data_IF_341560981075
#
_entry.id   IF_341560981075
#
_cell.length_a   1.000
_cell.length_b   1.000
_cell.length_c   1.000
_cell.angle_alpha   90.00
_cell.angle_beta   90.00
_cell.angle_gamma   90.00
#
_symmetry.space_group_name_H-M   'P 1'
#
loop_
_entity.id
_entity.type
_entity.pdbx_description
1 polymer ?
#
# COMPACT_ATOMS: atom_id res chain seq x y z
N UNK A 1 22.65 -11.83 -16.02
CA UNK A 1 22.77 -10.68 -14.87
C UNK A 1 21.44 -10.16 -15.12
N UNK A 2 20.62 -10.63 -14.10
CA UNK A 2 19.09 -9.98 -13.99
C UNK A 2 18.74 -9.22 -13.13
N UNK A 3 18.71 -8.08 -12.86
CA UNK A 3 18.38 -7.07 -12.26
C UNK A 3 16.96 -7.71 -11.22
N UNK A 4 16.91 -7.49 -10.49
CA UNK A 4 15.20 -7.79 -9.16
C UNK A 4 14.92 -6.34 -9.39
N UNK A 5 13.46 -6.27 -10.09
CA UNK A 5 12.62 -5.76 -10.12
C UNK A 5 11.88 -5.37 -8.86
N UNK A 6 11.71 -4.71 -8.14
CA UNK A 6 11.82 -3.95 -7.28
C UNK A 6 10.40 -4.25 -6.64
N UNK A 7 9.98 -4.21 -5.38
CA UNK A 7 8.27 -4.60 -4.88
C UNK A 7 7.65 -4.66 -5.63
N UNK A 8 7.48 -6.17 -5.47
CA UNK A 8 6.27 -7.27 -5.30
C UNK A 8 6.01 -6.76 -4.09
N UNK A 9 4.64 -6.25 -4.30
CA UNK A 9 4.12 -6.41 -2.87
C UNK A 9 3.01 -7.79 -2.32
N UNK A 10 3.86 -7.89 -1.14
CA UNK A 10 3.63 -9.65 -0.76
C UNK A 10 2.32 -9.19 -0.12
N UNK A 11 1.01 -7.44 -0.30
CA UNK A 11 0.03 -8.01 0.76
C UNK A 11 -1.01 -9.07 0.69
N UNK A 12 -0.89 -9.82 -0.44
CA UNK A 12 -1.67 -11.07 -0.16
C UNK A 12 -1.53 -12.08 0.83
N UNK A 13 0.01 -12.21 1.09
CA UNK A 13 0.35 -12.59 1.68
C UNK A 13 0.64 -12.66 3.83
N UNK A 14 0.13 -11.13 3.71
CA UNK A 14 0.24 -10.59 5.13
C UNK A 14 -0.94 -11.31 6.18
N UNK A 15 -0.66 -11.43 7.24
CA UNK A 15 -1.45 -12.47 8.37
C UNK A 15 -3.19 -11.94 8.89
N UNK A 16 -3.09 -10.25 8.65
CA UNK A 16 -4.44 -10.16 9.00
C UNK A 16 -4.93 -10.16 7.49
N UNK A 17 -4.75 -10.15 6.24
CA UNK A 17 -5.42 -10.12 5.53
C UNK A 17 -6.66 -11.64 5.05
N UNK A 18 -7.48 -11.69 5.33
CA UNK A 18 -8.49 -13.26 4.87
C UNK A 18 -8.68 -13.50 3.29
N UNK A 19 -7.89 -14.32 2.87
CA UNK A 19 -7.50 -14.33 1.41
C UNK A 19 -8.16 -16.04 1.44
N UNK A 20 -9.29 -16.33 0.54
CA UNK A 20 -9.43 -17.66 0.46
C UNK A 20 -10.61 -17.90 0.78
N UNK A 21 -10.83 -18.92 1.31
CA UNK A 21 -11.80 -20.05 2.10
C UNK A 21 -12.43 -19.41 3.37
N UNK A 22 -11.97 -18.48 4.08
CA UNK A 22 -12.60 -17.92 5.22
C UNK A 22 -13.52 -16.61 4.89
N UNK A 23 -13.60 -15.76 3.54
CA UNK A 23 -14.55 -15.45 2.86
C UNK A 23 -15.86 -15.66 2.95
N UNK A 24 -17.11 -14.65 3.69
CA UNK A 24 -18.38 -15.52 3.77
C UNK A 24 -18.96 -15.19 2.06
N UNK A 25 -20.23 -15.93 2.27
CA UNK A 25 -20.91 -16.07 0.95
C UNK A 25 -21.34 -14.49 0.80
N UNK A 26 -21.07 -13.70 1.02
CA UNK A 26 -21.44 -12.40 0.78
C UNK A 26 -19.90 -11.83 0.03
N UNK A 27 -19.12 -11.52 0.77
CA UNK A 27 -17.95 -11.60 0.33
C UNK A 27 -17.61 -11.86 -0.77
N UNK A 28 -17.62 -13.28 -1.21
CA UNK A 28 -17.45 -13.80 -2.41
C UNK A 28 -18.31 -13.02 -3.43
N UNK A 29 -19.69 -12.79 -3.26
CA UNK A 29 -21.08 -12.69 -4.16
C UNK A 29 -20.26 -11.06 -4.13
N UNK A 30 -19.81 -9.95 -3.18
CA UNK A 30 -19.87 -8.85 -3.11
C UNK A 30 -17.80 -8.56 -4.50
N UNK A 31 -17.36 -9.56 -4.39
CA UNK A 31 -15.89 -9.58 -5.20
C UNK A 31 -16.54 -9.98 -6.42
N UNK A 32 -17.71 -10.90 -6.80
CA UNK A 32 -17.84 -11.24 -8.37
C UNK A 32 -18.51 -10.14 -8.49
N UNK A 33 -19.39 -9.40 -8.01
CA UNK A 33 -19.91 -8.03 -8.49
C UNK A 33 -19.50 -6.89 -8.94
N UNK A 34 -18.48 -6.80 -7.93
CA UNK A 34 -17.15 -5.83 -8.59
C UNK A 34 -16.65 -6.07 -9.41
N UNK A 35 -16.05 -7.33 -10.36
CA UNK A 35 -15.64 -7.45 -11.38
C UNK A 35 -16.40 -7.51 -12.46
N UNK A 36 -18.07 -6.95 -12.23
CA UNK A 36 -19.14 -7.36 -13.28
C UNK A 36 -18.78 -5.80 -13.53
N UNK A 37 -19.72 -5.05 -12.49
CA UNK A 37 -19.99 -3.96 -12.09
C UNK A 37 -19.12 -2.64 -12.59
N UNK A 38 -17.90 -3.06 -12.03
CA UNK A 38 -16.46 -1.99 -12.79
C UNK A 38 -15.89 -1.92 -13.84
N UNK A 39 -17.01 -2.70 -14.84
CA UNK A 39 -16.19 -2.71 -16.06
C UNK A 39 -17.20 -1.71 -16.90
N UNK A 40 -16.13 -1.21 -17.84
CA UNK A 40 -16.76 -0.48 -18.90
C UNK A 40 -18.27 -0.63 -20.29
N UNK A 41 -18.19 -1.86 -20.15
CA UNK A 41 -19.22 -2.00 -21.39
C UNK A 41 -20.32 -2.57 -20.30
N UNK A 42 -20.42 -2.97 -19.05
CA UNK A 42 -21.93 -2.75 -18.37
C UNK A 42 -22.24 -1.39 -17.83
N UNK A 43 -21.31 -0.47 -17.50
CA UNK A 43 -22.12 1.20 -18.01
C UNK A 43 -22.67 1.47 -18.67
N UNK A 44 -22.08 1.00 -20.39
CA UNK A 44 -23.29 1.13 -21.45
C UNK A 44 -24.06 0.49 -21.68
N UNK A 45 -24.46 -0.75 -21.19
CA UNK A 45 -25.17 -1.60 -20.95
C UNK A 45 -26.20 -1.30 -20.40
N UNK A 46 -26.29 -0.72 -19.28
CA UNK A 46 -26.78 0.13 -17.98
C UNK A 46 -27.55 1.62 -18.65
N UNK A 47 -26.85 2.29 -19.78
CA UNK A 47 -27.39 3.25 -20.22
C UNK A 47 -28.74 2.95 -20.88
N UNK A 48 -27.88 2.07 -22.36
CA UNK A 48 -28.87 1.52 -23.32
C UNK A 48 -30.54 1.03 -22.46
N UNK A 49 -30.38 0.23 -21.32
CA UNK A 49 -31.51 -0.44 -21.05
C UNK A 49 -32.33 0.87 -20.76
N UNK A 50 -31.68 1.68 -19.83
CA UNK A 50 -32.16 2.91 -19.51
C UNK A 50 -33.39 3.83 -20.65
N UNK A 51 -32.53 4.01 -21.56
CA UNK A 51 -32.78 4.73 -22.63
C UNK A 51 -34.19 3.89 -23.30
N UNK A 52 -33.55 2.49 -23.73
CA UNK A 52 -34.73 1.53 -24.19
C UNK A 52 -36.11 1.24 -23.36
N UNK A 53 -35.86 1.42 -21.95
CA UNK A 53 -37.01 1.50 -21.29
C UNK A 53 -37.96 2.70 -21.83
N UNK A 54 -37.30 3.94 -20.97
CA UNK A 54 -37.89 5.25 -21.36
C UNK A 54 -38.35 5.62 -23.06
N UNK A 55 -37.88 4.94 -23.85
CA UNK A 55 -38.41 5.19 -25.45
C UNK A 55 -39.17 3.96 -25.02
N UNK A 56 -39.67 2.68 -24.66
CA UNK A 56 -40.79 1.89 -24.30
C UNK A 56 -41.92 2.18 -24.03
N UNK A 57 -41.62 2.71 -22.80
CA UNK A 57 -42.51 3.50 -22.24
C UNK A 57 -43.04 4.79 -22.73
N UNK A 58 -42.17 5.60 -23.82
CA UNK A 58 -42.88 6.77 -24.02
C UNK A 58 -43.89 6.32 -25.86
N UNK A 59 -43.18 4.95 -25.98
CA UNK A 59 -44.23 4.68 -27.45
C UNK A 59 -45.42 4.11 -26.74
N UNK A 60 -45.14 3.58 -25.48
CA UNK A 60 -46.31 2.69 -25.08
C UNK A 60 -47.25 4.05 -24.91
N UNK A 61 -47.02 4.90 -24.38
CA UNK A 61 -47.78 6.33 -24.43
C UNK A 61 -48.67 7.00 -25.78
N UNK A 62 -47.65 6.83 -26.25
CA UNK A 62 -48.15 7.40 -27.19
C UNK A 62 -48.86 6.29 -28.66
N UNK A 63 -48.62 5.17 -28.36
CA UNK A 63 -48.70 4.45 -29.44
C UNK A 63 -50.25 2.90 -28.86
N UNK A 64 -49.79 3.13 -27.61
CA UNK A 64 -50.20 1.78 -27.13
C UNK A 64 -52.51 1.56 -26.30
N UNK A 65 -53.00 1.30 -27.19
CA UNK A 65 -54.60 1.58 -26.96
C UNK A 65 -55.04 1.88 -25.52
N UNK A 66 -56.19 2.51 -25.55
CA UNK A 66 -57.04 2.64 -24.98
C UNK A 66 -56.48 3.87 -23.53
N UNK A 67 -56.24 4.91 -23.85
CA UNK A 67 -56.30 6.03 -23.35
C UNK A 67 -56.31 6.16 -21.55
N UNK A 68 -55.57 4.92 -21.08
CA UNK A 68 -55.85 4.96 -19.53
C UNK A 68 -53.84 4.64 -18.95
N UNK A 69 -53.43 5.71 -18.68
CA UNK A 69 -52.31 6.08 -17.78
C UNK A 69 -50.95 5.08 -17.97
N UNK A 70 -49.95 5.31 -19.12
CA UNK A 70 -48.60 4.64 -19.10
C UNK A 70 -48.31 4.26 -17.75
N UNK A 71 -47.63 2.94 -17.86
CA UNK A 71 -46.83 2.22 -17.02
C UNK A 71 -45.84 2.82 -16.01
N UNK A 72 -45.26 4.22 -16.61
CA UNK A 72 -44.44 5.20 -15.62
C UNK A 72 -44.64 6.85 -16.17
N UNK A 73 -45.75 7.41 -16.08
CA UNK A 73 -45.71 8.93 -17.11
C UNK A 73 -44.95 9.59 -16.81
N UNK A 74 -44.73 10.96 -17.66
CA UNK A 74 -43.56 11.99 -16.90
C UNK A 74 -44.51 12.67 -16.00
N UNK A 75 -43.35 12.82 -14.78
CA UNK A 75 -41.70 12.56 -14.59
C UNK A 75 -41.30 11.01 -14.41
N UNK A 76 -40.96 10.00 -14.86
CA UNK A 76 -40.71 8.82 -14.67
C UNK A 76 -39.98 8.13 -13.04
N UNK A 77 -41.59 8.09 -12.23
CA UNK A 77 -40.94 8.12 -10.99
C UNK A 77 -40.68 6.92 -10.58
N UNK A 78 -40.65 5.58 -10.93
CA UNK A 78 -40.00 4.77 -10.39
C UNK A 78 -38.19 4.46 -10.84
N UNK A 79 -38.58 4.82 -12.37
CA UNK A 79 -36.75 5.07 -13.02
C UNK A 79 -36.51 6.42 -11.53
N UNK A 80 -36.53 7.29 -11.10
CA UNK A 80 -36.08 8.39 -10.33
C UNK A 80 -36.18 7.76 -9.21
N UNK A 81 -36.91 6.60 -8.56
CA UNK A 81 -36.85 6.50 -7.21
C UNK A 81 -35.31 4.92 -7.38
N UNK A 82 -35.11 4.01 -8.49
CA UNK A 82 -34.53 3.14 -8.82
C UNK A 82 -33.34 3.75 -8.54
N UNK A 83 -33.14 4.75 -8.94
CA UNK A 83 -31.71 6.05 -9.60
C UNK A 83 -31.32 6.48 -7.79
N UNK A 84 -32.54 6.98 -7.28
CA UNK A 84 -32.32 7.07 -5.85
C UNK A 84 -31.45 6.51 -5.29
N UNK A 85 -32.09 4.81 -4.94
CA UNK A 85 -31.91 3.67 -4.44
C UNK A 85 -30.67 3.39 -4.56
N UNK A 86 -30.49 3.47 -5.84
CA UNK A 86 -28.68 2.88 -6.47
C UNK A 86 -27.66 4.26 -5.97
N UNK A 87 -28.11 5.11 -6.03
CA UNK A 87 -27.22 6.23 -5.62
C UNK A 87 -27.27 6.09 -4.03
N UNK A 88 -28.19 5.77 -3.46
CA UNK A 88 -27.96 5.93 -1.77
C UNK A 88 -27.12 4.77 -1.42
N UNK A 89 -27.00 3.28 -2.29
CA UNK A 89 -26.32 2.48 -2.07
C UNK A 89 -24.88 2.27 -2.24
N UNK A 90 -24.51 3.14 -3.21
CA UNK A 90 -23.44 3.64 -3.93
C UNK A 90 -22.83 4.65 -2.76
N UNK A 91 -23.69 5.56 -1.95
CA UNK A 91 -23.08 6.60 -1.49
C UNK A 91 -22.49 5.83 -0.23
N UNK A 92 -23.78 4.89 0.59
CA UNK A 92 -23.31 3.64 1.59
C UNK A 92 -22.19 3.18 1.49
N UNK A 93 -21.78 2.44 0.17
CA UNK A 93 -20.83 1.99 0.21
C UNK A 93 -19.61 2.48 0.32
N UNK A 94 -19.58 3.37 -0.23
CA UNK A 94 -17.99 4.44 -0.26
C UNK A 94 -18.40 5.11 0.73
N UNK A 95 -18.97 5.12 1.74
CA UNK A 95 -19.12 5.47 3.12
C UNK A 95 -18.47 4.67 3.76
N UNK A 96 -18.66 3.34 3.80
CA UNK A 96 -18.19 2.30 4.45
C UNK A 96 -16.30 1.87 3.92
N UNK A 97 -16.05 2.17 2.82
CA UNK A 97 -14.93 2.10 1.77
C UNK A 97 -14.19 3.00 2.51
N UNK A 98 -14.05 4.43 2.65
CA UNK A 98 -13.74 5.41 3.46
C UNK A 98 -13.59 5.36 5.00
N UNK A 99 -14.33 4.61 5.69
CA UNK A 99 -14.43 3.99 7.22
C UNK A 99 -12.93 3.28 7.07
N UNK A 100 -13.31 2.04 6.41
CA UNK A 100 -12.17 1.22 6.57
C UNK A 100 -10.71 1.69 6.10
N UNK A 101 -10.76 2.49 5.10
CA UNK A 101 -9.51 3.35 4.52
C UNK A 101 -8.76 4.18 6.04
N UNK A 102 -9.74 4.46 6.53
CA UNK A 102 -9.18 5.97 7.58
C UNK A 102 -9.04 5.09 8.53
N UNK A 103 -9.31 3.24 9.36
CA UNK A 103 -9.37 2.86 10.34
C UNK A 103 -7.15 2.35 10.34
N UNK A 104 -7.78 2.02 8.89
CA UNK A 104 -5.88 1.50 8.29
C UNK A 104 -4.92 2.66 8.40
N UNK A 105 -5.53 3.68 7.76
CA UNK A 105 -4.24 4.74 7.86
C UNK A 105 -3.95 5.47 9.45
N UNK A 106 -4.72 5.64 10.19
CA UNK A 106 -4.78 5.41 11.90
C UNK A 106 -3.74 4.61 11.97
N UNK A 107 -3.70 3.30 11.78
CA UNK A 107 -2.98 1.74 12.22
C UNK A 107 -1.62 2.21 11.39
N UNK A 108 -1.73 2.82 10.28
CA UNK A 108 0.08 2.98 9.43
C UNK A 108 0.63 4.08 10.59
N UNK A 109 0.07 5.66 10.71
CA UNK A 109 0.94 5.84 11.01
C UNK A 109 1.17 6.02 12.58
N UNK A 110 0.28 4.96 13.52
CA UNK A 110 1.28 4.49 14.90
C UNK A 110 1.67 3.87 14.82
N UNK A 111 2.63 2.81 13.71
CA UNK A 111 3.35 2.43 13.30
C UNK A 111 4.33 2.56 12.83
N UNK A 112 4.39 3.55 12.09
CA UNK A 112 5.20 4.84 11.48
C UNK A 112 5.60 5.37 12.52
N UNK A 113 4.98 5.80 13.17
CA UNK A 113 5.68 6.71 14.61
C UNK A 113 6.98 5.93 15.63
N UNK A 114 6.04 4.73 15.86
CA UNK A 114 6.82 3.49 16.83
C UNK A 114 8.46 3.51 15.74
N UNK A 115 8.17 2.87 14.75
CA UNK A 115 9.50 2.61 13.74
C UNK A 115 10.29 3.75 13.27
N UNK A 116 9.87 5.05 13.29
CA UNK A 116 10.42 5.82 12.98
C UNK A 116 11.17 6.75 14.64
N UNK A 117 11.15 5.72 16.03
CA UNK A 117 11.60 5.84 17.34
C UNK A 117 12.58 4.75 17.15
N UNK A 118 11.97 3.90 16.88
CA UNK A 118 13.26 2.45 16.47
C UNK A 118 14.74 3.33 15.75
N UNK A 119 14.40 3.58 14.50
CA UNK A 119 15.27 3.83 13.43
C UNK A 119 15.95 5.25 14.16
N UNK A 120 15.72 5.91 14.77
CA UNK A 120 16.53 7.12 15.40
C UNK A 120 17.41 6.16 16.30
N UNK A 121 16.82 5.32 17.22
CA UNK A 121 17.68 4.88 18.60
C UNK A 121 18.36 3.91 17.55
N UNK A 122 18.52 3.53 16.18
CA UNK A 122 19.25 2.11 16.01
C UNK A 122 20.34 3.10 15.38
N UNK A 123 20.10 4.76 14.55
CA UNK A 123 21.24 5.55 14.45
C UNK A 123 21.92 5.71 15.66
N UNK A 124 21.57 6.12 16.81
CA UNK A 124 22.48 6.62 17.94
C UNK A 124 22.93 5.55 18.43
N UNK A 125 22.68 4.27 18.19
CA UNK A 125 23.55 3.36 18.30
C UNK A 125 25.07 2.85 17.30
N UNK A 126 24.63 3.71 16.20
CA UNK A 126 26.02 3.03 15.15
C UNK A 126 26.63 4.63 15.28
N UNK A 127 26.10 5.61 15.91
CA UNK A 127 26.56 6.87 15.97
C UNK A 127 27.89 6.50 17.03
N UNK A 128 27.18 6.04 18.16
CA UNK A 128 28.01 5.60 19.16
C UNK A 128 29.16 4.39 18.94
N UNK A 129 28.53 3.43 18.09
CA UNK A 129 29.41 2.66 17.69
C UNK A 129 30.68 3.32 17.06
N UNK A 130 30.42 4.07 16.18
CA UNK A 130 31.41 5.15 15.18
C UNK A 130 32.07 5.47 16.01
N UNK A 131 31.66 6.09 17.15
CA UNK A 131 32.93 6.92 18.14
C UNK A 131 33.61 6.38 19.00
N UNK A 132 32.98 4.76 19.47
CA UNK A 132 34.01 3.60 19.95
C UNK A 132 35.13 3.43 18.94
N UNK A 133 34.95 3.39 17.66
CA UNK A 133 36.14 3.07 16.72
C UNK A 133 36.75 4.17 16.46
N UNK A 134 36.45 5.45 16.59
CA UNK A 134 37.48 6.48 16.10
C UNK A 134 38.51 6.38 17.48
N UNK A 135 37.68 6.13 18.67
CA UNK A 135 38.44 6.39 19.93
C UNK A 135 39.60 5.04 19.83
N UNK A 136 39.20 3.75 19.79
CA UNK A 136 40.30 3.04 19.46
C UNK A 136 41.31 3.34 18.35
N UNK A 137 41.22 3.85 16.95
CA UNK A 137 42.14 4.32 15.80
C UNK A 137 42.92 5.49 16.55
N UNK A 138 42.35 6.34 17.54
CA UNK A 138 42.93 7.60 18.36
C UNK A 138 44.21 6.69 19.30
N UNK A 139 43.65 5.70 19.89
CA UNK A 139 44.66 5.01 20.43
C UNK A 139 45.51 4.24 20.17
N UNK A 140 45.44 3.86 19.47
CA UNK A 140 46.45 3.06 18.27
C UNK A 140 47.56 4.33 17.84
N UNK A 141 46.87 5.08 17.42
CA UNK A 141 47.66 6.68 16.93
C UNK A 141 49.04 6.70 17.97
N UNK A 142 48.47 7.23 19.01
CA UNK A 142 48.88 7.29 20.20
C UNK A 142 50.03 6.37 20.76
N UNK A 143 49.52 4.88 20.78
CA UNK A 143 50.62 4.10 21.06
C UNK A 143 52.10 4.21 19.83
N UNK A 144 51.69 3.93 19.00
CA UNK A 144 52.22 4.17 17.89
C UNK A 144 53.52 5.56 17.53
N UNK A 145 52.51 6.42 17.98
CA UNK A 145 53.77 7.97 18.22
C UNK A 145 54.95 7.19 19.70
N UNK A 146 54.03 6.87 20.81
CA UNK A 146 55.39 6.96 21.84
C UNK A 146 56.38 5.51 21.27
N UNK A 147 55.96 4.12 20.92
CA UNK A 147 56.91 3.33 20.40
C UNK A 147 57.62 3.83 19.03
N UNK A 148 57.33 4.82 18.19
CA UNK A 148 58.32 5.21 17.44
C UNK A 148 59.24 6.09 18.10
N UNK A 149 58.61 6.90 19.31
CA UNK A 149 59.61 7.59 20.28
C UNK A 149 60.96 6.71 21.02
N UNK A 150 60.09 5.84 21.51
CA UNK A 150 61.44 5.27 22.09
C UNK A 150 62.52 4.36 21.11
N UNK A 151 61.99 4.35 19.88
CA UNK A 151 62.82 3.11 19.42
C UNK A 151 62.57 3.67 17.56
N UNK A 152 63.45 4.27 16.97
CA UNK A 152 63.02 5.75 15.83
C UNK A 152 63.09 4.61 14.64
N UNK A 153 63.70 3.47 14.79
CA UNK A 153 64.29 2.37 13.98
C UNK A 153 62.85 1.56 13.80
N UNK A 154 62.18 0.88 14.71
CA UNK A 154 61.05 0.17 15.07
C UNK A 154 59.69 0.21 14.43
N UNK A 155 59.77 0.20 13.06
CA UNK A 155 58.18 -0.02 12.42
C UNK A 155 59.12 0.49 10.90
N UNK A 156 60.15 0.87 10.51
CA UNK A 156 60.42 0.99 9.06
C UNK A 156 60.29 -0.28 7.91
N UNK A 157 59.47 -0.93 8.00
CA UNK A 157 59.14 -1.84 7.05
C UNK A 157 58.73 -1.55 5.84
N UNK A 158 59.73 -2.05 4.73
CA UNK A 158 59.28 -2.21 3.16
C UNK A 158 58.31 -2.77 2.90
N UNK A 159 57.44 -1.76 2.06
CA UNK A 159 56.20 -2.80 1.57
C UNK A 159 56.36 -3.91 1.28
N UNK A 160 56.05 -4.98 2.10
CA UNK A 160 56.22 -6.24 1.67
C UNK A 160 57.16 -7.19 2.81
N UNK A 161 57.47 -6.86 3.86
CA UNK A 161 58.46 -7.70 4.85
C UNK A 161 58.00 -7.43 5.94
N UNK A 162 58.11 -8.89 6.43
CA UNK A 162 57.54 -9.23 7.70
C UNK A 162 58.59 -8.76 8.85
N UNK A 163 57.90 -8.11 10.28
CA UNK A 163 58.90 -8.32 10.91
C UNK A 163 59.91 -9.20 11.15
N UNK A 164 61.09 -9.18 11.62
CA UNK A 164 62.17 -9.52 12.07
C UNK A 164 62.26 -10.35 13.19
N UNK A 165 62.23 -12.00 13.25
CA UNK A 165 61.67 -12.51 14.15
C UNK A 165 63.24 -12.28 15.38
N UNK A 166 62.50 -11.71 16.84
CA UNK A 166 63.52 -11.37 17.97
C UNK A 166 64.56 -12.93 18.22
N UNK A 167 65.64 -12.97 17.77
CA UNK A 167 66.66 -13.77 18.58
C UNK A 167 66.61 -13.99 19.94
N UNK A 168 66.44 -15.02 20.74
CA UNK A 168 66.12 -15.24 22.05
C UNK A 168 67.37 -14.34 23.02
#
# INVERSE_FOLDING_TARGET
MSTPRGWQTHWHKHPGVRSGDQLTVGERAADRMRGVMGSWPFVFGFFAVMILWAVANSIFYLGGSNGKHGFDPYPYILLNLFLSMLAGVQAAALLIAAKRADAIASEIAVHTERNTDDIKDLVKENTALTEQVKRATDLLDEIHRHVSALTPEAGRFAPGQDPRPLSP
#
